data_IF_559231481072
#
_entry.id   IF_559231481072
#
_cell.length_a   1.000
_cell.length_b   1.000
_cell.length_c   1.000
_cell.angle_alpha   90.00
_cell.angle_beta   90.00
_cell.angle_gamma   90.00
#
_symmetry.space_group_name_H-M   'P 1'
#
loop_
_entity.id
_entity.type
_entity.pdbx_description
1 polymer ?
#
# COMPACT_ATOMS: atom_id res chain seq x y z
N UNK A 1 8.85 46.44 -2.88
CA UNK A 1 8.94 45.21 -2.61
C UNK A 1 8.22 44.15 -3.23
N UNK A 2 8.50 42.86 -3.67
CA UNK A 2 7.69 42.30 -5.06
C UNK A 2 6.48 41.76 -4.61
N UNK A 3 5.02 41.38 -5.24
CA UNK A 3 4.32 40.65 -4.99
C UNK A 3 4.33 39.68 -3.82
N UNK A 4 5.37 38.66 -4.43
CA UNK A 4 5.43 37.48 -3.53
C UNK A 4 5.79 37.60 -2.20
N UNK A 5 6.56 38.22 -1.82
CA UNK A 5 7.16 39.32 -0.48
C UNK A 5 6.01 39.71 0.19
N UNK A 6 5.18 40.43 -0.16
CA UNK A 6 4.33 40.64 0.27
C UNK A 6 2.98 39.58 0.46
N UNK A 7 2.73 38.26 -0.56
CA UNK A 7 1.96 37.57 0.06
C UNK A 7 2.65 36.69 1.25
N UNK A 8 3.61 36.47 1.32
CA UNK A 8 4.49 35.66 2.71
C UNK A 8 4.06 36.19 3.96
N UNK A 9 4.35 37.55 3.53
CA UNK A 9 4.45 38.50 4.64
C UNK A 9 2.73 38.64 5.44
N UNK A 10 2.07 38.42 4.41
CA UNK A 10 -0.08 38.55 4.93
C UNK A 10 -0.09 37.17 5.23
N UNK A 11 0.73 36.18 5.03
CA UNK A 11 0.12 34.96 5.32
C UNK A 11 0.82 34.63 6.83
N UNK A 12 1.90 35.02 7.12
CA UNK A 12 2.91 34.72 8.03
C UNK A 12 1.80 36.07 9.35
N UNK A 13 1.39 37.28 8.82
CA UNK A 13 1.13 37.67 9.94
C UNK A 13 -0.45 36.76 10.04
N UNK A 14 -1.03 36.71 9.08
CA UNK A 14 -2.43 35.89 9.04
C UNK A 14 -2.02 34.31 10.33
N UNK A 15 -1.18 33.86 10.17
CA UNK A 15 -0.59 32.90 11.17
C UNK A 15 -0.48 32.99 12.69
N UNK A 16 0.40 34.94 12.39
CA UNK A 16 0.79 35.09 13.72
C UNK A 16 -0.66 35.96 14.68
N UNK A 17 -1.68 36.61 13.87
CA UNK A 17 -2.89 36.34 14.22
C UNK A 17 -3.62 35.41 15.08
N UNK A 18 -3.17 34.16 14.66
CA UNK A 18 -3.76 33.17 15.21
C UNK A 18 -3.11 32.42 16.06
N UNK A 19 -1.95 32.96 17.18
CA UNK A 19 -1.27 33.11 17.97
C UNK A 19 -2.39 33.65 19.20
N UNK A 20 -3.43 32.76 19.69
CA UNK A 20 -4.16 32.46 20.93
C UNK A 20 -3.35 32.45 22.18
N UNK A 21 -3.55 33.55 22.99
CA UNK A 21 -2.46 33.46 24.77
C UNK A 21 -3.23 32.31 25.38
N UNK A 22 -2.19 31.89 25.73
CA UNK A 22 -1.52 30.80 27.00
C UNK A 22 -2.73 30.08 27.35
N UNK A 23 -3.87 30.75 28.06
CA UNK A 23 -4.59 30.38 28.93
C UNK A 23 -5.92 29.41 28.32
N UNK A 24 -6.31 30.43 27.33
CA UNK A 24 -8.28 30.01 26.77
C UNK A 24 -7.70 28.90 25.85
N UNK A 25 -6.98 27.92 26.00
CA UNK A 25 -6.25 26.92 24.85
C UNK A 25 -6.86 25.67 25.39
N UNK A 26 -7.16 25.10 26.13
CA UNK A 26 -7.29 23.26 26.61
C UNK A 26 -8.09 23.06 26.14
N UNK A 27 -9.45 23.67 26.25
CA UNK A 27 -11.20 23.04 26.22
C UNK A 27 -11.20 23.13 24.77
N UNK A 28 -10.96 23.74 23.55
CA UNK A 28 -11.20 23.80 22.00
C UNK A 28 -9.95 22.54 21.60
N UNK A 29 -8.74 23.03 21.86
CA UNK A 29 -7.62 21.95 21.48
C UNK A 29 -8.46 20.51 21.87
N UNK A 30 -8.58 20.40 23.19
CA UNK A 30 -9.32 18.65 23.25
C UNK A 30 -10.30 18.30 22.36
N UNK A 31 -11.24 19.31 22.42
CA UNK A 31 -12.45 19.10 21.39
C UNK A 31 -12.22 18.68 19.92
N UNK A 32 -11.26 19.82 19.58
CA UNK A 32 -10.64 19.33 18.09
C UNK A 32 -9.39 18.32 17.33
N UNK A 33 -9.11 18.06 18.78
CA UNK A 33 -8.29 16.40 18.69
C UNK A 33 -9.20 15.30 18.51
N UNK A 34 -10.07 15.57 19.30
CA UNK A 34 -11.24 14.52 19.41
C UNK A 34 -12.21 13.91 17.99
N UNK A 35 -12.63 15.73 17.82
CA UNK A 35 -13.38 15.55 16.02
C UNK A 35 -12.38 15.45 14.84
N UNK A 36 -11.42 15.86 14.98
CA UNK A 36 -10.49 15.08 13.88
C UNK A 36 -9.68 14.07 14.08
N UNK A 37 -9.67 13.37 15.33
CA UNK A 37 -9.43 12.00 15.31
C UNK A 37 -10.09 11.01 15.36
N UNK A 38 -10.70 11.19 16.27
CA UNK A 38 -12.06 10.19 16.41
C UNK A 38 -13.19 9.73 16.29
N UNK A 39 -13.57 11.19 15.47
CA UNK A 39 -14.79 10.84 14.72
C UNK A 39 -15.07 9.87 13.74
N UNK A 40 -16.02 9.97 13.31
CA UNK A 40 -16.31 9.11 11.67
C UNK A 40 -15.58 10.00 10.51
N UNK A 41 -15.26 10.83 10.99
CA UNK A 41 -14.86 11.90 9.73
C UNK A 41 -12.87 11.87 9.81
N UNK A 42 -12.84 11.75 11.26
CA UNK A 42 -11.33 11.75 11.92
C UNK A 42 -10.53 10.26 11.51
N UNK A 43 -11.32 9.28 11.43
CA UNK A 43 -10.69 7.76 10.93
C UNK A 43 -9.93 7.51 11.51
N UNK A 44 -9.64 7.83 12.68
CA UNK A 44 -8.40 7.28 13.78
C UNK A 44 -7.12 7.60 13.18
N UNK A 45 -7.23 8.52 11.68
CA UNK A 45 -5.92 9.12 11.06
C UNK A 45 -4.73 9.41 11.95
N UNK A 46 -3.43 8.84 11.36
CA UNK A 46 -2.03 9.51 12.44
C UNK A 46 -1.93 10.90 11.98
N UNK A 47 -0.70 10.65 12.98
CA UNK A 47 -0.36 12.36 13.40
C UNK A 47 -0.56 13.65 12.54
N UNK A 48 0.40 13.29 11.02
CA UNK A 48 0.45 14.29 9.96
C UNK A 48 -1.19 14.72 9.61
N UNK A 49 -2.19 13.72 9.24
CA UNK A 49 -3.67 13.76 8.74
C UNK A 49 -4.56 14.59 10.08
N UNK A 50 -3.98 14.59 11.34
CA UNK A 50 -4.96 15.06 12.03
C UNK A 50 -4.20 16.08 12.50
N UNK A 51 -2.82 16.93 12.42
CA UNK A 51 -2.64 17.77 12.46
C UNK A 51 -3.15 18.62 11.25
N UNK A 52 -2.48 18.11 10.21
CA UNK A 52 -3.13 19.19 8.91
C UNK A 52 -4.36 19.44 9.08
N UNK A 53 -5.15 18.44 9.14
CA UNK A 53 -6.57 19.13 9.30
C UNK A 53 -7.50 20.02 10.73
N UNK A 54 -6.59 20.18 11.68
CA UNK A 54 -6.29 20.92 12.76
C UNK A 54 -5.63 22.28 12.28
N UNK A 55 -4.85 22.23 11.83
CA UNK A 55 -4.01 23.42 11.08
C UNK A 55 -4.85 24.20 9.80
N UNK A 56 -5.99 24.00 9.26
CA UNK A 56 -6.58 24.55 8.20
C UNK A 56 -7.55 25.54 9.31
N UNK A 57 -8.06 25.02 10.55
CA UNK A 57 -8.77 25.95 11.65
C UNK A 57 -8.01 26.53 12.41
N UNK A 58 -7.16 25.96 13.19
CA UNK A 58 -6.71 26.43 14.48
C UNK A 58 -5.11 26.16 14.08
N UNK A 59 -4.54 27.19 15.07
CA UNK A 59 -2.56 26.74 15.53
C UNK A 59 -2.35 27.32 16.75
N UNK A 60 -1.53 26.61 17.10
CA UNK A 60 -0.96 26.81 18.55
C UNK A 60 0.62 26.36 19.23
N UNK A 61 0.83 26.71 20.10
CA UNK A 61 2.20 27.01 20.54
C UNK A 61 2.28 24.76 21.27
N UNK A 62 2.91 24.39 20.47
CA UNK A 62 2.90 22.85 21.36
C UNK A 62 1.87 21.85 20.69
N UNK A 63 1.42 22.73 19.40
CA UNK A 63 0.14 21.95 18.83
C UNK A 63 0.92 20.71 17.87
N UNK A 64 1.46 20.47 17.67
CA UNK A 64 2.48 19.07 17.22
C UNK A 64 2.53 18.03 17.75
N UNK A 65 3.03 18.87 19.53
CA UNK A 65 3.24 17.62 20.23
C UNK A 65 1.96 17.30 20.98
N UNK A 66 1.64 17.90 21.05
CA UNK A 66 -0.62 17.88 22.13
C UNK A 66 -1.20 16.62 20.62
N UNK A 67 -0.68 16.57 19.27
CA UNK A 67 -1.70 15.93 18.49
C UNK A 67 -1.19 14.45 18.62
N UNK A 68 0.84 14.46 18.89
CA UNK A 68 1.43 13.70 18.58
C UNK A 68 1.23 12.89 19.60
N UNK A 69 1.28 13.38 20.77
CA UNK A 69 0.37 12.35 22.09
C UNK A 69 -0.79 12.13 22.77
N UNK A 70 -1.92 12.96 21.53
CA UNK A 70 -2.96 12.16 21.87
C UNK A 70 -3.05 10.80 20.76
N UNK A 71 -2.31 10.86 19.80
CA UNK A 71 -2.96 9.67 18.52
C UNK A 71 -2.07 8.62 19.34
N UNK A 72 -0.63 8.87 20.29
CA UNK A 72 0.09 8.02 20.43
C UNK A 72 -0.98 7.48 21.93
N UNK A 73 -1.63 7.91 22.49
CA UNK A 73 -2.63 7.45 23.36
C UNK A 73 -3.93 6.56 23.10
N UNK A 74 -3.70 7.07 21.73
CA UNK A 74 -5.29 6.39 21.00
C UNK A 74 -5.01 4.93 21.42
N UNK A 75 -6.04 4.01 21.64
CA UNK A 75 -5.89 2.62 21.94
C UNK A 75 -5.91 2.08 19.83
N UNK A 76 -7.21 2.45 19.78
CA UNK A 76 -7.52 2.12 18.21
C UNK A 76 -6.36 1.97 17.09
N UNK A 77 -6.04 3.18 17.47
CA UNK A 77 -4.51 3.50 16.54
C UNK A 77 -3.36 2.50 17.20
N UNK A 78 -3.08 2.28 18.29
CA UNK A 78 -1.82 1.17 18.69
C UNK A 78 -2.27 -0.02 18.60
N UNK A 79 -3.58 -0.12 18.46
CA UNK A 79 -3.98 -2.02 18.26
C UNK A 79 -4.03 -1.78 16.45
N UNK A 80 -4.17 -0.99 15.69
CA UNK A 80 -4.27 -1.23 14.21
C UNK A 80 -3.11 -0.86 13.92
N UNK A 81 -1.92 -0.24 14.42
CA UNK A 81 -0.44 -0.42 13.79
C UNK A 81 -0.25 -1.85 13.91
N UNK A 82 0.32 -2.46 12.50
CA UNK A 82 0.83 -3.62 12.33
C UNK A 82 2.23 -3.54 13.02
N UNK A 83 2.08 -4.34 13.74
CA UNK A 83 3.70 -4.93 14.91
C UNK A 83 4.24 -5.55 13.63
N UNK A 84 5.08 -5.20 12.77
CA UNK A 84 5.96 -5.73 12.64
C UNK A 84 6.93 -5.75 13.37
N UNK A 85 6.87 -7.15 14.35
CA UNK A 85 8.10 -7.82 15.15
C UNK A 85 9.46 -8.20 14.45
N UNK A 86 10.41 -7.29 14.47
CA UNK A 86 11.51 -8.10 13.42
C UNK A 86 11.49 -9.39 14.58
N UNK A 87 11.68 -10.51 12.96
CA UNK A 87 11.52 -11.41 13.72
C UNK A 87 13.34 -11.87 14.42
N UNK A 88 13.76 -12.22 15.49
CA UNK A 88 14.43 -11.78 16.52
C UNK A 88 15.20 -13.08 16.03
N UNK A 89 15.63 -13.05 14.90
CA UNK A 89 15.94 -14.62 14.25
C UNK A 89 16.94 -14.20 12.85
N UNK A 90 18.18 -14.54 12.85
CA UNK A 90 18.75 -14.39 10.93
C UNK A 90 17.26 -14.83 10.29
N UNK A 91 17.57 -14.29 9.19
CA UNK A 91 16.83 -14.24 8.06
C UNK A 91 17.45 -15.80 7.85
N UNK A 92 17.37 -17.22 8.38
CA UNK A 92 17.85 -17.89 7.92
C UNK A 92 16.86 -18.44 6.78
N UNK A 93 17.04 -18.41 5.43
CA UNK A 93 16.69 -19.33 4.67
C UNK A 93 15.48 -20.20 5.09
N UNK A 94 13.88 -20.22 4.84
CA UNK A 94 13.01 -21.17 4.94
C UNK A 94 13.88 -22.27 4.48
N UNK A 95 13.47 -23.41 5.26
CA UNK A 95 13.70 -24.97 4.60
C UNK A 95 13.31 -24.74 3.20
N UNK A 96 13.90 -25.18 2.22
CA UNK A 96 13.35 -25.30 0.91
C UNK A 96 11.95 -26.14 0.93
N UNK A 97 10.64 -25.59 0.88
CA UNK A 97 9.80 -26.60 0.75
C UNK A 97 9.70 -28.07 -0.01
N UNK A 98 9.28 -28.90 0.79
CA UNK A 98 9.34 -30.13 -0.13
C UNK A 98 8.27 -30.49 -1.11
N UNK A 99 9.15 -31.22 -2.66
CA UNK A 99 9.10 -30.84 -4.00
C UNK A 99 7.71 -30.96 -4.35
N UNK A 100 6.88 -30.65 -3.70
CA UNK A 100 5.26 -30.38 -4.33
C UNK A 100 5.20 -29.14 -4.81
N UNK A 101 5.97 -28.05 -4.52
CA UNK A 101 6.52 -26.75 -4.66
C UNK A 101 7.47 -26.40 -5.51
N UNK A 102 8.08 -26.91 -5.78
CA UNK A 102 8.90 -27.28 -6.73
C UNK A 102 8.23 -27.39 -8.54
N UNK A 103 7.56 -28.08 -8.10
CA UNK A 103 6.73 -28.54 -9.35
C UNK A 103 6.13 -27.74 -9.52
N UNK A 104 5.09 -26.76 -8.77
CA UNK A 104 4.18 -25.30 -8.64
C UNK A 104 4.75 -24.25 -9.15
N UNK A 105 5.89 -24.19 -8.96
CA UNK A 105 6.88 -23.24 -8.61
C UNK A 105 7.60 -23.09 -10.27
N UNK A 106 7.66 -24.09 -10.91
CA UNK A 106 8.25 -24.62 -12.68
C UNK A 106 7.15 -24.16 -13.42
N UNK A 107 5.72 -24.29 -12.89
CA UNK A 107 4.31 -24.07 -13.73
C UNK A 107 4.08 -22.73 -13.68
N UNK A 108 4.22 -21.87 -12.83
CA UNK A 108 3.78 -20.51 -12.50
C UNK A 108 5.04 -19.51 -13.46
N UNK A 109 6.45 -19.89 -13.00
CA UNK A 109 7.58 -19.50 -13.97
C UNK A 109 7.34 -19.55 -15.28
N UNK A 110 6.59 -20.99 -15.57
CA UNK A 110 6.57 -21.15 -17.21
C UNK A 110 5.42 -19.93 -17.93
N UNK A 111 3.87 -20.28 -16.83
CA UNK A 111 2.82 -19.30 -17.07
C UNK A 111 2.87 -17.60 -17.46
N UNK A 112 4.07 -17.18 -16.16
CA UNK A 112 4.50 -16.04 -15.91
C UNK A 112 5.51 -15.44 -17.59
N UNK A 113 5.99 -16.57 -17.65
CA UNK A 113 7.45 -16.43 -18.84
C UNK A 113 6.55 -16.50 -20.18
N UNK A 114 5.93 -17.17 -20.44
CA UNK A 114 4.84 -17.32 -21.70
C UNK A 114 3.78 -16.53 -21.70
N UNK A 115 3.00 -15.89 -20.84
CA UNK A 115 1.56 -15.45 -21.12
C UNK A 115 1.87 -14.05 -21.30
N UNK A 116 1.12 -13.63 -22.40
CA UNK A 116 1.01 -12.36 -22.81
C UNK A 116 0.63 -10.99 -21.56
N UNK A 117 1.80 -9.86 -21.51
CA UNK A 117 1.37 -9.07 -20.91
C UNK A 117 1.36 -7.58 -21.41
N UNK A 118 0.17 -7.18 -20.84
CA UNK A 118 -0.32 -5.92 -21.34
C UNK A 118 0.24 -4.78 -21.22
N UNK A 119 1.36 -4.48 -20.40
CA UNK A 119 2.25 -3.46 -20.12
C UNK A 119 3.58 -3.76 -20.72
N UNK A 120 3.64 -5.11 -21.48
CA UNK A 120 4.93 -5.23 -22.20
C UNK A 120 4.64 -5.21 -24.13
N UNK A 121 3.40 -5.51 -24.00
CA UNK A 121 3.10 -6.11 -25.22
C UNK A 121 3.53 -6.86 -26.19
N UNK A 122 4.05 -7.90 -25.24
CA UNK A 122 4.21 -9.00 -25.15
C UNK A 122 4.85 -9.86 -24.29
N UNK A 123 5.39 -11.29 -24.11
CA UNK A 123 5.86 -11.86 -23.13
C UNK A 123 6.75 -12.03 -22.46
N UNK A 124 7.29 -12.40 -21.61
CA UNK A 124 8.65 -11.50 -21.29
C UNK A 124 10.08 -12.60 -21.43
N UNK A 125 9.13 -13.90 -22.05
CA UNK A 125 9.99 -14.79 -23.23
C UNK A 125 10.49 -14.36 -24.67
N UNK A 126 9.51 -13.59 -25.18
CA UNK A 126 9.98 -12.70 -26.25
C UNK A 126 10.88 -11.51 -26.28
N UNK A 127 10.78 -11.28 -24.85
CA UNK A 127 11.22 -9.54 -24.47
C UNK A 127 12.92 -10.47 -24.28
N UNK A 128 13.05 -11.46 -23.68
CA UNK A 128 14.77 -11.98 -23.46
C UNK A 128 15.31 -12.58 -24.48
N UNK A 129 14.11 -12.99 -25.78
CA UNK A 129 14.91 -14.05 -26.39
C UNK A 129 14.37 -14.05 -27.97
N UNK A 130 14.02 -13.07 -28.54
CA UNK A 130 13.80 -12.24 -29.45
C UNK A 130 12.64 -13.50 -30.58
N UNK A 131 12.05 -14.32 -29.94
CA UNK A 131 11.36 -15.22 -30.62
C UNK A 131 9.50 -15.35 -29.36
N UNK A 132 9.08 -15.75 -30.30
CA UNK A 132 7.74 -16.72 -29.30
C UNK A 132 8.40 -17.84 -28.63
N UNK A 133 6.96 -18.15 -27.65
CA UNK A 133 7.90 -18.74 -26.19
C UNK A 133 7.81 -20.28 -27.43
N UNK A 134 8.42 -21.15 -26.91
CA UNK A 134 8.05 -23.24 -27.55
C UNK A 134 6.19 -23.35 -26.94
N UNK A 135 5.84 -24.00 -27.87
CA UNK A 135 4.72 -24.54 -27.23
C UNK A 135 4.70 -25.70 -26.49
N UNK A 136 4.61 -25.73 -25.29
CA UNK A 136 4.66 -27.50 -24.62
C UNK A 136 3.92 -28.07 -25.24
N UNK A 137 4.50 -29.34 -26.00
CA UNK A 137 3.97 -30.00 -26.25
C UNK A 137 2.30 -30.41 -26.72
N UNK A 138 2.00 -29.94 -28.11
CA UNK A 138 0.64 -30.26 -28.41
C UNK A 138 -0.07 -31.84 -28.25
N UNK A 139 -0.59 -31.89 -27.39
CA UNK A 139 -1.66 -33.42 -27.03
C UNK A 139 -1.32 -34.72 -28.21
N UNK A 140 -0.33 -35.44 -27.84
CA UNK A 140 -0.67 -36.72 -28.66
C UNK A 140 -1.69 -37.22 -28.47
N UNK A 141 -2.55 -37.82 -29.76
CA UNK A 141 -3.77 -38.70 -29.52
C UNK A 141 -3.09 -39.91 -28.58
N UNK A 142 -4.20 -40.52 -28.08
CA UNK A 142 -3.97 -41.66 -27.22
C UNK A 142 -2.95 -41.73 -25.74
N UNK A 143 -2.75 -40.33 -25.22
CA UNK A 143 -2.48 -39.98 -23.84
C UNK A 143 -3.07 -40.52 -23.08
N UNK A 144 -4.64 -40.04 -23.57
CA UNK A 144 -5.72 -40.62 -22.05
C UNK A 144 -6.78 -41.47 -22.79
N UNK A 145 -6.77 -42.60 -21.75
CA UNK A 145 -7.76 -43.55 -21.68
C UNK A 145 -9.30 -43.10 -21.71
N UNK A 146 -9.74 -42.12 -21.29
CA UNK A 146 -11.05 -41.38 -21.31
C UNK A 146 -11.02 -40.59 -22.98
N UNK A 147 -11.70 -41.17 -23.23
CA UNK A 147 -12.29 -40.79 -24.75
C UNK A 147 -12.86 -39.63 -25.06
N UNK A 148 -13.63 -38.77 -23.80
CA UNK A 148 -14.08 -37.26 -23.71
C UNK A 148 -13.43 -36.79 -23.33
N UNK A 149 -12.04 -36.90 -22.64
CA UNK A 149 -10.83 -35.70 -22.07
C UNK A 149 -10.00 -36.09 -23.19
N UNK A 150 -9.73 -36.98 -24.40
CA UNK A 150 -8.95 -36.83 -25.40
C UNK A 150 -9.63 -35.71 -26.59
N UNK A 151 -11.22 -35.91 -26.62
CA UNK A 151 -11.86 -35.20 -27.50
C UNK A 151 -12.00 -33.25 -27.22
N UNK A 152 -11.89 -33.20 -26.05
CA UNK A 152 -11.82 -31.53 -25.14
C UNK A 152 -10.68 -31.36 -25.59
N UNK A 153 -9.29 -32.30 -25.31
CA UNK A 153 -8.17 -31.75 -25.32
C UNK A 153 -7.89 -31.28 -26.84
N UNK A 154 -8.57 -31.72 -27.76
CA UNK A 154 -7.74 -31.62 -29.14
C UNK A 154 -8.50 -30.70 -29.54
N UNK A 155 -10.12 -30.23 -29.38
CA UNK A 155 -10.85 -28.93 -29.57
C UNK A 155 -10.27 -27.65 -28.43
N UNK A 156 -9.63 -27.67 -27.75
CA UNK A 156 -9.26 -26.15 -27.20
C UNK A 156 -8.41 -25.92 -27.47
N UNK A 157 -7.18 -27.02 -28.05
CA UNK A 157 -5.72 -26.55 -28.54
C UNK A 157 -5.69 -25.45 -29.87
N UNK A 158 -7.30 -25.45 -30.22
CA UNK A 158 -6.96 -24.40 -31.32
C UNK A 158 -6.76 -22.87 -31.23
N UNK A 159 -6.20 -22.77 -30.03
CA UNK A 159 -6.29 -21.24 -29.54
C UNK A 159 -4.81 -20.57 -29.58
#
# INVERSE_FOLDING_TARGET
MNSKTREVLLLNQRMADYIIKEDYLDSQAVTHLREFHTSPTGDHSGVFRTYRKIAQSLYWIGMKAAVTNYVAACHTCQSNKYQASPSEGLLLPLPIPNAAWEGLLLKAKYGYNTSFQSAAICTPFEIVHGRPPPSLARFVHDETLVEAVAQDLLTTNKG
#
